data_IF_454725051961
#
_entry.id   IF_454725051961
#
_cell.length_a   1.000
_cell.length_b   1.000
_cell.length_c   1.000
_cell.angle_alpha   90.00
_cell.angle_beta   90.00
_cell.angle_gamma   90.00
#
_symmetry.space_group_name_H-M   'P 1'
#
loop_
_entity.id
_entity.type
_entity.pdbx_description
1 polymer ?
#
# COMPACT_ATOMS: atom_id res chain seq x y z
N UNK A 1 28.77 9.42 28.74
CA UNK A 1 28.65 8.36 28.29
C UNK A 1 27.99 7.91 28.39
N UNK A 2 26.36 8.41 29.05
CA UNK A 2 25.08 7.27 29.53
C UNK A 2 23.85 8.00 29.28
N UNK A 3 23.49 7.98 28.00
CA UNK A 3 21.85 8.02 27.50
C UNK A 3 21.56 7.47 26.54
N UNK A 4 22.47 6.18 25.74
CA UNK A 4 22.65 5.55 24.82
C UNK A 4 21.46 3.82 24.89
N UNK A 5 21.30 4.17 26.58
CA UNK A 5 20.59 2.68 26.47
C UNK A 5 19.37 2.57 27.37
N UNK A 6 18.67 3.56 26.89
CA UNK A 6 17.61 4.02 27.58
C UNK A 6 16.14 3.90 26.30
N UNK A 7 16.47 3.60 25.10
CA UNK A 7 16.36 4.10 23.67
C UNK A 7 15.88 2.86 23.08
N UNK A 8 16.48 1.42 23.25
CA UNK A 8 16.25 0.43 22.67
C UNK A 8 14.92 -0.22 22.28
N UNK A 9 14.54 -0.38 24.03
CA UNK A 9 13.31 -1.25 24.31
C UNK A 9 11.79 -0.30 23.49
N UNK A 10 12.15 0.72 23.21
CA UNK A 10 11.21 1.78 22.69
C UNK A 10 10.89 1.83 20.93
N UNK A 11 12.31 1.11 20.35
CA UNK A 11 11.77 1.21 19.22
C UNK A 11 11.03 0.19 18.00
N UNK A 12 11.03 -1.38 18.68
CA UNK A 12 10.03 -2.40 18.22
C UNK A 12 8.61 -2.45 18.60
N UNK A 13 7.96 -1.94 18.25
CA UNK A 13 6.62 -1.69 19.03
C UNK A 13 5.62 -1.85 17.83
N UNK A 14 5.71 -2.50 16.21
CA UNK A 14 4.60 -2.83 15.87
C UNK A 14 4.33 -4.32 15.91
N UNK A 15 2.88 -5.06 16.63
CA UNK A 15 2.78 -6.29 16.77
C UNK A 15 2.33 -6.83 15.44
N UNK A 16 2.10 -8.18 15.72
CA UNK A 16 1.98 -9.04 14.10
C UNK A 16 0.47 -8.34 13.88
N UNK A 17 -0.38 -7.73 14.54
CA UNK A 17 -1.85 -7.68 13.61
C UNK A 17 -1.69 -5.84 13.43
N UNK A 18 -0.93 -5.20 13.89
CA UNK A 18 -0.65 -3.68 13.31
C UNK A 18 0.16 -3.99 12.05
N UNK A 19 0.98 -5.17 11.55
CA UNK A 19 1.63 -4.82 10.75
C UNK A 19 0.34 -5.67 9.06
N UNK A 20 -0.24 -6.42 9.98
CA UNK A 20 -1.30 -6.76 8.46
C UNK A 20 -2.25 -6.00 8.32
N UNK A 21 -2.41 -4.65 9.51
CA UNK A 21 -3.17 -3.82 9.30
C UNK A 21 -2.62 -2.43 8.21
N UNK A 22 -1.26 -2.16 8.54
CA UNK A 22 -0.57 -1.26 7.88
C UNK A 22 -0.28 -1.95 6.43
N UNK A 23 -0.10 -3.66 6.18
CA UNK A 23 0.02 -3.75 4.58
C UNK A 23 -1.68 -3.63 3.83
N UNK A 24 -2.40 -4.24 4.34
CA UNK A 24 -3.95 -4.10 4.12
C UNK A 24 -4.30 -2.06 3.96
N UNK A 25 -4.09 -1.24 4.79
CA UNK A 25 -4.49 0.01 4.93
C UNK A 25 -3.42 1.02 4.08
N UNK A 26 -2.07 0.12 3.69
CA UNK A 26 -1.43 0.58 2.52
C UNK A 26 -2.17 0.61 1.08
N UNK A 27 -1.94 -1.01 0.81
CA UNK A 27 -2.78 -1.68 -0.47
C UNK A 27 -4.23 -1.07 -0.54
N UNK A 28 -4.80 -1.50 0.19
CA UNK A 28 -6.26 -1.51 -0.08
C UNK A 28 -6.33 0.38 -0.07
N UNK A 29 -5.38 1.30 -1.01
CA UNK A 29 -5.25 2.88 -0.56
C UNK A 29 -6.46 3.69 -1.99
N UNK A 30 -6.02 4.48 -2.67
CA UNK A 30 -6.74 5.16 -3.22
C UNK A 30 -7.38 4.29 -5.08
N UNK A 31 -6.50 3.12 -5.09
CA UNK A 31 -7.14 2.71 -6.11
C UNK A 31 -8.65 1.66 -6.43
N UNK A 32 -9.17 1.29 -5.28
CA UNK A 32 -9.98 0.60 -4.65
C UNK A 32 -11.46 0.81 -5.43
N UNK A 33 -11.39 2.07 -5.47
CA UNK A 33 -12.83 2.57 -6.58
C UNK A 33 -12.95 2.17 -7.58
N UNK A 34 -11.93 2.35 -8.41
CA UNK A 34 -11.94 2.12 -10.30
C UNK A 34 -11.32 0.46 -9.97
N UNK A 35 -10.96 -0.25 -8.99
CA UNK A 35 -10.18 -1.55 -9.15
C UNK A 35 -10.81 -2.75 -10.28
N UNK A 36 -12.39 -2.86 -9.80
CA UNK A 36 -13.60 -3.89 -10.43
C UNK A 36 -13.55 -3.55 -11.58
N UNK A 37 -13.34 -2.34 -11.95
CA UNK A 37 -13.92 -1.84 -13.92
C UNK A 37 -12.22 -1.90 -14.16
N UNK A 38 -10.86 -1.70 -13.86
CA UNK A 38 -9.70 -2.38 -14.26
C UNK A 38 -9.50 -3.73 -14.92
N UNK A 39 -10.08 -4.35 -13.99
CA UNK A 39 -10.30 -5.97 -13.79
C UNK A 39 -11.10 -6.57 -15.47
N UNK A 40 -12.22 -5.90 -15.46
CA UNK A 40 -13.15 -6.02 -16.42
C UNK A 40 -12.79 -5.58 -17.46
N UNK A 41 -12.01 -4.40 -17.99
CA UNK A 41 -11.27 -3.92 -18.97
C UNK A 41 -10.65 -4.76 -19.45
N UNK A 42 -9.37 -5.44 -18.30
CA UNK A 42 -8.08 -6.45 -18.76
C UNK A 42 -8.68 -7.39 -19.24
N UNK A 43 -9.85 -8.60 -18.68
CA UNK A 43 -9.88 -9.86 -18.96
C UNK A 43 -11.53 -10.32 -18.83
N UNK A 44 -12.45 -8.75 -18.69
CA UNK A 44 -14.19 -9.25 -18.83
C UNK A 44 -14.21 -10.62 -17.17
N UNK A 45 -15.56 -11.68 -17.20
CA UNK A 45 -15.57 -12.31 -16.15
C UNK A 45 -14.66 -12.68 -15.64
N UNK A 46 -13.50 -13.19 -16.28
CA UNK A 46 -12.50 -13.99 -15.99
C UNK A 46 -11.40 -13.55 -15.31
N UNK A 47 -11.36 -12.13 -15.24
CA UNK A 47 -10.17 -11.00 -14.38
C UNK A 47 -10.39 -11.96 -13.19
N UNK A 48 -11.38 -12.59 -12.18
CA UNK A 48 -11.16 -13.04 -11.16
C UNK A 48 -10.11 -14.33 -10.91
N UNK A 49 -9.46 -14.89 -12.16
CA UNK A 49 -8.34 -16.07 -11.98
C UNK A 49 -7.24 -14.97 -11.73
N UNK A 50 -7.38 -13.28 -12.71
CA UNK A 50 -5.97 -12.59 -12.73
C UNK A 50 -5.65 -11.92 -11.13
N UNK A 51 -6.89 -12.28 -9.99
CA UNK A 51 -7.14 -11.56 -8.99
C UNK A 51 -6.10 -12.85 -8.20
N UNK A 52 -6.17 -14.05 -8.23
CA UNK A 52 -5.98 -15.16 -7.70
C UNK A 52 -4.51 -15.18 -8.00
N UNK A 53 -4.20 -14.63 -9.18
CA UNK A 53 -2.80 -15.59 -9.68
C UNK A 53 -1.96 -13.76 -9.58
N UNK A 54 -2.11 -12.65 -9.45
CA UNK A 54 -1.43 -11.64 -8.97
C UNK A 54 -1.40 -11.47 -7.13
N UNK A 55 -2.55 -12.20 -6.72
CA UNK A 55 -2.46 -11.98 -4.99
C UNK A 55 -1.19 -12.87 -4.75
N UNK A 56 -1.09 -14.61 -5.66
CA UNK A 56 -0.04 -15.25 -5.00
C UNK A 56 1.06 -14.70 -5.72
N UNK A 57 0.96 -14.08 -6.56
CA UNK A 57 2.93 -13.81 -7.20
C UNK A 57 3.23 -12.77 -5.71
N UNK A 58 2.38 -11.82 -5.44
CA UNK A 58 2.38 -10.72 -4.18
C UNK A 58 2.89 -11.57 -2.92
N UNK A 59 2.15 -12.75 -2.85
CA UNK A 59 2.22 -13.27 -1.74
C UNK A 59 3.47 -14.27 -1.65
N UNK A 60 4.72 -14.28 -3.07
CA UNK A 60 5.39 -15.01 -3.20
C UNK A 60 6.95 -13.58 -2.61
N UNK A 61 6.38 -12.45 -3.32
CA UNK A 61 7.47 -11.00 -2.76
C UNK A 61 7.53 -11.31 -1.34
N UNK A 62 5.91 -11.32 -0.79
CA UNK A 62 5.95 -10.82 0.94
C UNK A 62 6.70 -11.88 1.35
N UNK A 63 6.67 -13.18 0.93
CA UNK A 63 7.78 -14.19 1.49
C UNK A 63 8.82 -14.16 1.67
N UNK A 64 9.47 -13.41 0.53
CA UNK A 64 10.88 -13.03 0.03
C UNK A 64 11.26 -11.89 1.14
N UNK A 65 10.28 -10.75 1.43
CA UNK A 65 10.45 -9.85 2.28
C UNK A 65 10.23 -10.31 3.71
N UNK A 66 9.48 -11.34 4.01
CA UNK A 66 9.55 -11.68 5.32
C UNK A 66 10.96 -12.57 5.65
N UNK A 67 12.01 -13.39 4.51
CA UNK A 67 13.15 -13.45 4.91
C UNK A 67 13.76 -12.54 5.27
N UNK A 68 14.08 -12.11 4.74
CA UNK A 68 14.77 -10.59 4.30
C UNK A 68 14.67 -10.22 6.03
N UNK A 69 13.51 -9.76 6.49
CA UNK A 69 13.05 -9.13 8.03
C UNK A 69 13.73 -10.31 9.00
N UNK A 70 13.27 -11.30 9.12
CA UNK A 70 13.82 -12.72 9.87
C UNK A 70 15.39 -12.45 9.14
N UNK A 71 16.00 -12.81 8.74
CA UNK A 71 17.46 -12.46 8.41
C UNK A 71 17.81 -11.53 8.77
N UNK A 72 17.56 -10.07 8.78
CA UNK A 72 18.14 -8.85 9.23
C UNK A 72 17.03 -8.61 10.59
N UNK A 73 16.80 -9.39 11.30
CA UNK A 73 15.80 -8.68 12.55
C UNK A 73 15.92 -7.42 12.97
N UNK A 74 15.19 -6.51 13.20
CA UNK A 74 15.10 -5.17 13.78
C UNK A 74 15.83 -4.25 13.31
N UNK A 75 16.08 -4.53 11.79
CA UNK A 75 16.82 -3.42 11.22
C UNK A 75 15.68 -3.13 9.59
N UNK A 76 15.52 -1.78 9.94
CA UNK A 76 15.01 -1.50 8.37
C UNK A 76 15.93 -1.64 7.14
N UNK A 77 15.22 -1.56 5.68
CA UNK A 77 15.58 -1.08 4.50
C UNK A 77 17.45 -0.32 4.20
N UNK A 78 17.15 0.69 5.05
CA UNK A 78 18.32 1.65 4.29
C UNK A 78 19.33 1.05 5.92
N UNK A 79 19.23 0.31 6.46
CA UNK A 79 19.91 -0.49 7.76
C UNK A 79 21.01 -1.70 6.81
N UNK A 80 19.96 -2.25 6.24
CA UNK A 80 20.44 -3.59 6.15
C UNK A 80 20.96 -3.68 4.68
N UNK A 81 20.42 -2.83 3.70
CA UNK A 81 21.03 -2.67 2.01
C UNK A 81 22.74 -2.18 2.21
N UNK A 82 23.13 -1.40 3.38
CA UNK A 82 25.02 -0.90 3.51
C UNK A 82 25.64 -2.50 3.91
N UNK A 83 24.90 -3.17 4.80
CA UNK A 83 25.36 -4.57 5.22
C UNK A 83 25.76 -5.80 4.62
N UNK A 84 24.59 -5.68 3.54
CA UNK A 84 24.30 -6.80 2.50
C UNK A 84 25.46 -6.16 1.64
N UNK A 85 25.33 -5.15 0.84
CA UNK A 85 26.39 -4.51 -0.20
C UNK A 85 27.56 -4.55 0.03
N UNK A 86 28.21 -4.07 1.73
CA UNK A 86 29.50 -3.92 2.04
C UNK A 86 30.20 -4.89 2.04
N UNK A 87 31.70 -4.49 1.91
CA UNK A 87 32.81 -5.58 2.08
C UNK A 87 32.68 -5.83 3.73
N UNK A 88 33.44 -7.02 3.70
CA UNK A 88 33.67 -7.60 5.53
C UNK A 88 34.68 -6.54 5.80
N UNK A 89 35.33 -5.75 5.20
CA UNK A 89 36.71 -5.00 5.47
C UNK A 89 36.60 -3.43 5.45
N UNK A 90 35.38 -3.28 4.76
CA UNK A 90 34.84 -1.92 5.05
C UNK A 90 33.54 -1.28 4.64
N UNK A 91 33.30 -1.14 5.51
CA UNK A 91 31.25 -0.42 6.00
C UNK A 91 31.36 0.51 4.57
N UNK A 92 32.13 1.58 4.89
CA UNK A 92 32.00 2.45 3.85
C UNK A 92 31.89 2.20 2.44
N UNK A 93 32.09 0.94 1.67
CA UNK A 93 31.54 0.85 0.55
C UNK A 93 30.16 0.33 0.27
N UNK A 94 29.63 -0.35 1.13
CA UNK A 94 28.26 -0.89 1.40
C UNK A 94 27.66 0.78 1.63
N UNK A 95 27.61 1.59 2.64
CA UNK A 95 27.26 2.96 2.26
C UNK A 95 26.96 3.39 1.03
N UNK A 96 27.80 3.49 0.43
CA UNK A 96 27.69 3.95 -1.14
C UNK A 96 27.13 3.24 -2.14
N UNK A 97 27.66 1.87 -1.86
CA UNK A 97 26.36 0.95 -2.92
C UNK A 97 25.20 1.07 -2.50
N UNK A 98 24.74 1.38 -1.30
CA UNK A 98 22.97 1.59 -0.58
C UNK A 98 22.91 2.76 -1.21
N UNK A 99 23.05 3.77 -1.54
CA UNK A 99 22.47 5.37 -2.54
C UNK A 99 21.75 4.49 -3.37
N UNK A 100 22.43 4.46 -4.51
CA UNK A 100 21.34 4.09 -5.50
C UNK A 100 20.15 3.27 -5.56
N UNK A 101 19.96 2.47 -4.42
CA UNK A 101 18.98 1.71 -4.06
C UNK A 101 17.82 2.60 -2.95
N UNK A 102 18.60 3.23 -2.09
CA UNK A 102 17.65 3.99 -1.39
C UNK A 102 17.13 5.24 -2.46
N UNK A 103 17.74 5.75 -3.13
CA UNK A 103 17.26 6.84 -3.89
C UNK A 103 16.16 6.35 -5.15
N UNK A 104 16.20 5.10 -5.32
CA UNK A 104 15.46 4.75 -6.62
C UNK A 104 14.03 3.90 -5.70
N UNK A 105 14.10 3.91 -4.44
CA UNK A 105 13.17 3.75 -3.31
C UNK A 105 12.37 5.13 -2.96
N UNK A 106 13.12 6.36 -2.91
CA UNK A 106 13.17 7.44 -2.59
C UNK A 106 12.02 7.87 -3.68
N UNK A 107 12.62 7.88 -4.81
CA UNK A 107 11.88 8.24 -5.96
C UNK A 107 10.77 8.00 -6.46
N UNK A 108 10.63 6.46 -6.39
CA UNK A 108 9.11 6.03 -6.34
C UNK A 108 8.15 5.92 -5.60
N UNK A 109 8.62 6.17 -4.01
CA UNK A 109 7.45 6.63 -3.15
C UNK A 109 6.96 7.93 -3.34
N UNK A 110 8.15 8.82 -3.55
CA UNK A 110 7.54 10.29 -3.46
C UNK A 110 6.83 9.98 -5.14
N UNK A 111 6.80 9.55 -5.87
CA UNK A 111 6.12 9.30 -6.82
C UNK A 111 4.49 8.84 -6.78
N UNK A 112 4.55 8.12 -6.11
CA UNK A 112 3.78 7.32 -5.42
C UNK A 112 2.14 7.85 -5.19
N UNK A 113 3.39 8.57 -3.45
CA UNK A 113 2.42 9.43 -2.90
C UNK A 113 1.63 10.81 -3.63
N UNK A 114 2.60 11.07 -4.75
CA UNK A 114 2.09 12.56 -5.24
C UNK A 114 1.02 12.13 -6.16
N UNK A 115 1.04 10.81 -6.97
CA UNK A 115 -0.18 10.29 -8.02
C UNK A 115 -1.23 9.66 -6.88
N UNK A 116 -1.27 9.21 -5.51
CA UNK A 116 -2.04 8.59 -4.67
C UNK A 116 -2.85 10.28 -4.11
N UNK A 117 -2.26 11.09 -4.17
CA UNK A 117 -2.79 12.48 -3.98
C UNK A 117 -3.35 13.32 -5.45
N UNK A 118 -3.24 12.84 -6.32
CA UNK A 118 -4.01 13.14 -7.35
C UNK A 118 -4.93 12.54 -7.69
N UNK A 119 -5.18 11.31 -7.72
CA UNK A 119 -6.12 10.47 -7.90
C UNK A 119 -7.33 10.63 -6.83
N UNK A 120 -6.72 10.76 -5.84
CA UNK A 120 -7.92 11.07 -4.38
C UNK A 120 -8.44 12.62 -5.35
N UNK A 121 -7.85 13.39 -5.26
CA UNK A 121 -8.21 14.95 -5.70
C UNK A 121 -9.24 14.73 -6.58
N UNK A 122 -8.94 14.14 -8.01
CA UNK A 122 -9.63 13.79 -9.45
C UNK A 122 -10.79 13.20 -8.64
N UNK A 123 -11.12 11.86 -8.00
CA UNK A 123 -11.97 10.95 -7.36
C UNK A 123 -13.19 12.21 -6.67
N UNK A 124 -12.55 12.83 -5.37
CA UNK A 124 -13.78 13.44 -4.73
C UNK A 124 -14.12 14.73 -5.18
N UNK A 125 -13.09 15.27 -6.40
CA UNK A 125 -14.06 16.41 -7.11
C UNK A 125 -15.22 15.72 -7.89
N UNK A 126 -14.88 14.45 -8.62
CA UNK A 126 -15.56 14.06 -9.70
C UNK A 126 -17.07 13.29 -8.46
N UNK A 127 -16.72 13.64 -7.65
CA UNK A 127 -18.42 12.10 -6.68
C UNK A 127 -18.45 13.44 -5.75
N UNK A 128 -17.98 13.97 -5.08
CA UNK A 128 -18.03 14.67 -3.87
C UNK A 128 -18.10 16.71 -3.72
N UNK A 129 -17.18 17.07 -3.72
CA UNK A 129 -16.94 18.56 -3.88
C UNK A 129 -17.12 19.05 -5.37
N UNK A 130 -18.11 19.74 -5.17
CA UNK A 130 -18.53 20.89 -6.70
C UNK A 130 -17.59 22.10 -6.79
N UNK A 131 -17.09 22.72 -6.01
CA UNK A 131 -16.85 23.84 -6.08
C UNK A 131 -15.00 24.30 -5.28
N UNK A 132 -15.40 23.10 -4.74
CA UNK A 132 -13.15 23.31 -4.11
C UNK A 132 -12.22 23.04 -5.30
N UNK A 133 -11.44 23.66 -5.41
CA UNK A 133 -10.20 23.64 -7.09
C UNK A 133 -9.88 21.94 -5.95
N UNK A 134 -8.85 21.55 -6.99
CA UNK A 134 -8.03 20.26 -6.96
C UNK A 134 -7.10 20.94 -6.08
N UNK A 135 -5.73 21.48 -6.39
CA UNK A 135 -5.44 22.47 -5.68
C UNK A 135 -5.30 22.15 -3.85
N UNK A 136 -6.85 22.72 -3.27
CA UNK A 136 -6.48 22.69 -2.45
C UNK A 136 -7.11 21.53 -1.24
N UNK A 137 -7.75 20.32 -2.42
CA UNK A 137 -8.19 18.70 -1.74
C UNK A 137 -6.89 18.37 -1.59
N UNK A 138 -6.18 18.53 -2.67
CA UNK A 138 -4.49 17.28 -2.81
C UNK A 138 -3.41 18.55 -1.68
N UNK A 139 -3.47 19.25 -1.51
CA UNK A 139 -2.64 19.97 -0.55
C UNK A 139 -3.16 19.46 1.09
N UNK A 140 -4.28 19.66 1.06
CA UNK A 140 -5.14 19.30 2.43
C UNK A 140 -4.55 17.83 2.80
N UNK A 141 -4.81 17.07 1.77
CA UNK A 141 -4.56 15.57 2.09
C UNK A 141 -2.81 15.14 2.39
N UNK A 142 -1.74 15.95 1.38
CA UNK A 142 -0.70 15.74 1.70
C UNK A 142 -0.16 16.43 3.24
N UNK A 143 -0.58 17.84 3.63
CA UNK A 143 -0.73 18.56 4.88
C UNK A 143 -0.74 17.61 5.65
N UNK A 144 -1.49 16.94 6.00
CA UNK A 144 -2.07 16.53 6.44
C UNK A 144 -1.67 15.25 6.91
N UNK A 145 -1.06 14.43 5.64
CA UNK A 145 0.15 13.73 6.06
C UNK A 145 1.22 13.56 6.60
N UNK A 146 1.47 15.11 6.51
CA UNK A 146 2.83 15.19 6.90
C UNK A 146 2.70 15.26 8.30
N UNK A 147 1.40 15.74 9.05
CA UNK A 147 1.65 15.81 10.32
C UNK A 147 2.05 14.38 10.77
N UNK A 148 1.32 13.33 10.05
CA UNK A 148 1.56 12.23 11.02
C UNK A 148 2.75 11.43 10.52
N UNK A 149 3.36 11.73 9.13
CA UNK A 149 4.50 11.22 8.48
C UNK A 149 5.78 11.20 9.44
N UNK A 150 5.99 12.23 10.15
CA UNK A 150 6.92 12.95 11.12
C UNK A 150 6.89 12.25 12.69
N UNK A 151 5.92 11.58 12.42
CA UNK A 151 5.65 10.57 14.27
C UNK A 151 6.66 9.03 14.11
N UNK A 152 7.07 8.89 15.38
CA UNK A 152 7.23 7.58 15.38
C UNK A 152 6.67 6.26 14.60
N UNK A 153 7.05 5.18 14.04
CA UNK A 153 6.25 3.89 13.48
C UNK A 153 5.70 3.76 14.11
N UNK A 154 5.67 3.32 15.84
CA UNK A 154 4.82 2.40 16.52
C UNK A 154 2.99 3.58 16.93
N UNK A 155 3.75 4.75 16.61
CA UNK A 155 2.42 5.65 16.61
C UNK A 155 1.61 5.52 15.58
N UNK A 156 2.25 5.51 14.12
CA UNK A 156 1.62 5.20 12.90
C UNK A 156 0.76 3.85 13.33
N UNK A 157 1.85 2.68 13.06
CA UNK A 157 0.95 1.19 13.67
C UNK A 157 0.14 1.61 14.19
N UNK A 158 -0.08 2.10 15.83
CA UNK A 158 -1.31 2.11 16.28
C UNK A 158 -1.98 2.77 15.89
N UNK A 159 -1.97 4.20 14.65
CA UNK A 159 -3.17 4.58 13.96
C UNK A 159 -3.76 3.40 12.83
N UNK A 160 -3.18 3.24 12.35
CA UNK A 160 -3.79 1.67 11.21
C UNK A 160 -4.33 0.97 12.22
N UNK A 161 -3.56 0.01 13.43
CA UNK A 161 -4.64 -0.87 14.26
C UNK A 161 -6.11 0.02 14.14
N UNK A 162 -5.82 1.47 14.80
CA UNK A 162 -7.68 2.00 14.86
C UNK A 162 -8.45 2.05 13.96
N UNK A 163 -7.49 2.27 12.97
CA UNK A 163 -8.89 2.26 11.60
C UNK A 163 -8.74 1.40 10.71
N UNK A 164 -8.36 -0.03 10.93
CA UNK A 164 -8.41 -0.92 10.46
C UNK A 164 -9.94 -1.37 9.96
N UNK A 165 -10.47 -2.15 11.49
CA UNK A 165 -11.86 -1.84 11.81
C UNK A 165 -12.94 -1.18 11.09
N UNK A 166 -12.64 0.02 11.26
CA UNK A 166 -13.80 0.69 10.20
C UNK A 166 -14.04 0.09 8.68
N UNK A 167 -12.77 0.20 8.21
CA UNK A 167 -12.64 -0.36 7.08
C UNK A 167 -13.44 -1.65 6.43
N UNK A 168 -13.81 -2.20 7.33
CA UNK A 168 -14.43 -3.40 7.12
C UNK A 168 -16.34 -3.15 7.10
N UNK A 169 -16.58 -1.85 7.08
CA UNK A 169 -17.76 -1.60 6.88
C UNK A 169 -18.09 -1.33 5.27
N UNK A 170 -17.35 -0.97 4.61
CA UNK A 170 -17.79 -1.42 3.39
C UNK A 170 -18.09 -2.00 2.48
N UNK A 171 -17.40 -3.49 3.15
CA UNK A 171 -17.37 -4.43 2.47
C UNK A 171 -17.95 -5.67 2.94
N UNK A 172 -18.87 -5.09 4.08
CA UNK A 172 -20.34 -5.75 4.70
C UNK A 172 -21.61 -5.20 3.17
N UNK A 173 -21.78 -4.11 3.56
CA UNK A 173 -22.32 -3.45 2.29
C UNK A 173 -22.24 -4.12 0.62
N UNK A 174 -21.07 -3.95 0.56
CA UNK A 174 -21.31 -5.12 -0.79
C UNK A 174 -21.32 -6.59 -0.58
N UNK A 175 -21.33 -7.05 0.46
CA UNK A 175 -22.42 -8.61 0.46
C UNK A 175 -23.99 -8.05 0.46
N UNK A 176 -23.96 -7.26 0.93
CA UNK A 176 -25.74 -6.74 1.01
C UNK A 176 -25.79 -6.59 -0.71
N UNK A 177 -25.45 -5.73 -1.13
CA UNK A 177 -25.46 -5.60 -2.51
C UNK A 177 -25.68 -6.71 -3.47
N UNK A 178 -24.44 -7.51 -3.37
CA UNK A 178 -24.62 -8.98 -3.87
C UNK A 178 -26.07 -9.57 -3.79
N UNK A 179 -26.24 -9.35 -2.10
CA UNK A 179 -27.72 -10.36 -2.29
C UNK A 179 -28.72 -10.03 -2.92
N UNK A 180 -29.22 -8.54 -2.81
CA UNK A 180 -29.90 -7.85 -3.33
C UNK A 180 -30.04 -7.42 -4.75
N UNK A 181 -28.73 -7.53 -5.18
CA UNK A 181 -29.33 -6.91 -6.50
C UNK A 181 -28.20 -7.68 -7.63
N UNK A 182 -27.08 -8.56 -7.51
CA UNK A 182 -26.18 -9.38 -8.03
C UNK A 182 -26.77 -10.68 -8.99
N UNK A 183 -27.05 -10.99 -10.11
CA UNK A 183 -27.67 -11.80 -11.06
C UNK A 183 -26.31 -13.13 -11.04
N UNK A 184 -25.84 -13.61 -11.11
CA UNK A 184 -25.78 -15.05 -10.99
C UNK A 184 -24.35 -14.66 -12.79
N UNK A 185 -26.16 -14.58 -13.65
CA UNK A 185 -25.77 -14.49 -14.83
C UNK A 185 -24.50 -14.46 -15.39
N UNK A 186 -24.32 -13.20 -14.83
CA UNK A 186 -23.19 -11.91 -14.78
C UNK A 186 -22.21 -12.19 -15.05
N UNK A 187 -22.08 -12.83 -13.81
CA UNK A 187 -20.85 -14.10 -13.59
C UNK A 187 -20.18 -15.11 -14.87
N UNK A 188 -20.93 -15.05 -15.55
CA UNK A 188 -20.74 -16.19 -16.71
C UNK A 188 -20.78 -15.05 -18.19
N UNK A 189 -20.18 -16.29 -18.98
CA UNK A 189 -19.53 -17.52 -19.17
C UNK A 189 -18.03 -16.90 -18.42
N UNK A 190 -17.29 -17.99 -18.11
CA UNK A 190 -16.18 -18.40 -17.25
C UNK A 190 -15.58 -19.01 -18.34
N UNK A 191 -13.68 -18.59 -18.17
CA UNK A 191 -12.74 -19.49 -19.23
C UNK A 191 -13.16 -19.09 -20.49
N UNK A 192 -13.45 -18.00 -20.67
CA UNK A 192 -13.71 -17.38 -22.48
C UNK A 192 -12.59 -16.77 -22.69
N UNK A 193 -11.98 -15.99 -21.59
CA UNK A 193 -10.68 -15.21 -22.11
C UNK A 193 -9.19 -16.06 -22.47
N UNK A 194 -8.58 -15.17 -23.32
CA UNK A 194 -7.04 -15.75 -23.73
C UNK A 194 -6.19 -15.40 -22.35
N UNK A 195 -5.12 -16.47 -22.91
CA UNK A 195 -4.17 -16.04 -21.56
C UNK A 195 -3.22 -14.64 -21.77
N UNK A 196 -3.39 -14.19 -23.23
CA UNK A 196 -3.06 -12.22 -23.28
C UNK A 196 -3.89 -11.53 -22.33
N UNK A 197 -5.18 -11.52 -22.17
CA UNK A 197 -6.44 -10.67 -21.41
C UNK A 197 -5.72 -11.28 -19.78
N UNK A 198 -5.84 -12.27 -19.64
CA UNK A 198 -5.29 -13.06 -18.21
C UNK A 198 -4.08 -12.47 -17.62
N UNK A 199 -3.21 -12.30 -18.16
CA UNK A 199 -1.98 -11.69 -18.40
C UNK A 199 -2.22 -10.15 -18.09
N UNK A 200 -2.76 -9.18 -18.65
CA UNK A 200 -2.86 -7.58 -18.85
C UNK A 200 -4.12 -7.83 -17.21
N UNK A 201 -4.84 -8.28 -17.07
CA UNK A 201 -5.35 -8.75 -15.64
C UNK A 201 -4.55 -8.85 -14.87
N UNK A 202 -3.54 -9.79 -14.66
CA UNK A 202 -2.27 -10.09 -14.22
C UNK A 202 -1.95 -8.47 -13.37
N UNK A 203 -1.37 -8.22 -14.54
CA UNK A 203 -0.58 -6.66 -14.07
C UNK A 203 -1.64 -5.53 -13.47
N UNK A 204 -2.96 -5.46 -13.67
CA UNK A 204 -4.00 -4.96 -12.84
C UNK A 204 -3.74 -5.34 -11.70
N UNK A 205 -4.01 -6.53 -11.19
CA UNK A 205 -3.58 -7.22 -9.99
C UNK A 205 -2.54 -6.69 -9.21
N UNK A 206 -1.15 -6.99 -10.36
CA UNK A 206 0.32 -6.44 -9.50
C UNK A 206 -0.09 -4.85 -8.66
N UNK A 207 -0.16 -4.39 -9.72
CA UNK A 207 -0.37 -2.79 -9.42
C UNK A 207 -1.16 -2.42 -8.17
N UNK A 208 -2.29 -3.03 -8.04
CA UNK A 208 -3.00 -2.59 -7.18
C UNK A 208 -2.54 -3.34 -5.82
N UNK A 209 -1.78 -4.00 -5.59
CA UNK A 209 -0.83 -4.60 -4.57
C UNK A 209 0.05 -3.62 -4.07
N UNK A 210 0.58 -3.08 -5.01
CA UNK A 210 1.84 -2.13 -4.88
C UNK A 210 1.40 -0.87 -3.15
N UNK A 211 2.61 -1.18 -2.41
CA UNK A 211 2.17 -0.83 -1.36
C UNK A 211 2.65 -1.57 -0.53
N UNK A 212 2.71 -2.41 -0.43
CA UNK A 212 3.56 -3.96 0.17
C UNK A 212 4.40 -3.53 0.78
N UNK A 213 5.59 -3.21 -0.17
CA UNK A 213 6.87 -2.51 0.06
C UNK A 213 7.33 -1.98 1.26
N UNK A 214 6.43 -0.85 1.48
CA UNK A 214 6.07 -0.69 2.70
C UNK A 214 6.96 -1.40 4.23
N UNK A 215 6.60 -2.65 4.09
CA UNK A 215 7.04 -3.63 4.97
C UNK A 215 8.40 -3.62 5.12
N UNK A 216 9.32 -3.46 3.76
CA UNK A 216 10.87 -3.60 3.65
C UNK A 216 11.36 -2.16 5.23
N UNK A 217 10.60 -1.18 5.09
CA UNK A 217 11.30 -0.11 6.28
C UNK A 217 10.95 -0.45 7.39
N UNK A 218 9.16 -0.83 7.92
CA UNK A 218 8.21 -0.82 8.67
C UNK A 218 8.44 -2.61 9.65
N UNK A 219 9.51 -3.36 8.67
CA UNK A 219 9.83 -5.04 9.03
C UNK A 219 10.73 -4.57 10.25
N UNK A 220 11.69 -3.69 10.13
CA UNK A 220 12.71 -3.07 11.26
C UNK A 220 12.09 -2.89 12.83
N UNK A 221 10.87 -2.57 12.58
CA UNK A 221 10.31 -2.45 13.88
C UNK A 221 9.28 -2.91 14.14
N UNK A 222 9.24 -4.42 13.80
CA UNK A 222 8.48 -5.49 14.13
C UNK A 222 8.97 -5.84 15.61
N UNK A 223 7.64 -6.01 15.99
CA UNK A 223 7.78 -6.36 17.89
C UNK A 223 8.69 -8.39 17.61
N UNK A 224 8.17 -8.92 16.49
CA UNK A 224 8.05 -10.37 16.00
C UNK A 224 8.23 -10.59 15.38
N UNK A 225 10.11 -10.60 14.47
CA UNK A 225 10.07 -10.31 13.40
C UNK A 225 10.32 -11.85 12.74
N UNK A 226 10.24 -13.12 13.37
CA UNK A 226 9.93 -14.33 13.80
C UNK A 226 8.29 -14.53 12.54
N UNK A 227 7.50 -13.73 13.03
CA UNK A 227 6.24 -14.21 12.53
C UNK A 227 5.87 -12.96 11.51
N UNK A 228 6.49 -12.35 10.70
CA UNK A 228 6.27 -11.60 9.16
C UNK A 228 6.15 -12.52 8.30
N UNK A 229 6.31 -13.59 8.66
CA UNK A 229 5.79 -14.39 7.02
C UNK A 229 4.15 -14.60 7.53
N UNK A 230 3.54 -15.03 8.64
CA UNK A 230 2.68 -15.34 8.84
C UNK A 230 1.53 -13.89 8.86
N UNK A 231 1.77 -13.21 9.36
CA UNK A 231 1.13 -11.40 9.23
C UNK A 231 0.72 -11.13 7.68
N UNK A 232 2.28 -11.74 7.01
CA UNK A 232 2.30 -10.73 5.70
C UNK A 232 1.47 -11.42 4.70
N UNK A 233 1.34 -13.07 4.83
CA UNK A 233 0.57 -13.88 4.51
C UNK A 233 -0.81 -13.80 4.55
N UNK A 234 -1.54 -13.35 5.94
CA UNK A 234 -2.90 -12.80 6.46
C UNK A 234 -3.37 -11.87 5.43
N UNK A 235 -2.46 -10.72 5.46
CA UNK A 235 -2.86 -9.57 5.19
C UNK A 235 -2.96 -9.77 3.07
N UNK A 236 -2.24 -10.39 2.60
CA UNK A 236 -2.49 -10.60 1.18
C UNK A 236 -4.00 -11.86 1.25
N UNK A 237 -3.87 -12.31 2.03
CA UNK A 237 -5.20 -13.40 1.74
C UNK A 237 -6.18 -12.46 2.23
N UNK A 238 -6.69 -11.44 3.09
CA UNK A 238 -7.34 -10.52 3.28
C UNK A 238 -7.41 -9.79 2.35
N UNK A 239 -6.57 -8.91 1.41
CA UNK A 239 -6.79 -8.28 0.29
C UNK A 239 -7.25 -8.85 -0.82
N UNK A 240 -6.82 -10.18 -1.01
CA UNK A 240 -7.05 -10.93 -1.90
C UNK A 240 -9.01 -11.49 -2.29
N UNK A 241 -9.09 -11.67 -1.01
CA UNK A 241 -10.37 -11.76 -0.62
C UNK A 241 -11.24 -10.88 -1.02
N UNK A 242 -10.89 -9.36 -0.09
CA UNK A 242 -12.01 -8.00 0.42
C UNK A 242 -11.18 -7.61 -1.63
N UNK A 243 -10.65 -7.94 -2.31
CA UNK A 243 -10.99 -7.61 -3.93
C UNK A 243 -11.20 -8.26 -4.91
N UNK A 244 -11.42 -9.60 -4.69
CA UNK A 244 -12.61 -11.03 -5.22
C UNK A 244 -14.11 -10.59 -4.80
N UNK A 245 -14.58 -10.34 -3.61
CA UNK A 245 -15.55 -9.79 -3.41
C UNK A 245 -15.99 -8.32 -4.02
N UNK A 246 -15.36 -7.47 -4.20
CA UNK A 246 -15.42 -6.25 -4.73
C UNK A 246 -15.51 -6.16 -5.99
N UNK A 247 -14.96 -7.44 -6.91
CA UNK A 247 -14.98 -7.12 -8.27
C UNK A 247 -16.34 -8.47 -8.38
N UNK A 248 -16.29 -9.55 -8.07
CA UNK A 248 -17.88 -10.40 -7.83
C UNK A 248 -18.79 -9.59 -7.61
N UNK A 249 -19.14 -8.75 -6.57
CA UNK A 249 -20.10 -7.63 -6.35
C UNK A 249 -20.60 -6.72 -7.25
N UNK A 250 -19.52 -6.14 -8.18
CA UNK A 250 -19.71 -5.01 -9.07
C UNK A 250 -20.22 -6.05 -10.68
N UNK A 251 -19.14 -6.86 -10.81
CA UNK A 251 -19.80 -7.70 -12.00
C UNK A 251 -21.14 -8.37 -11.91
N UNK A 252 -21.42 -8.79 -10.65
CA UNK A 252 -22.84 -9.39 -10.81
C UNK A 252 -23.65 -8.26 -10.72
N UNK A 253 -23.95 -7.16 -10.40
CA UNK A 253 -24.64 -6.20 -10.19
C UNK A 253 -25.09 -5.32 -11.25
N UNK A 254 -23.49 -5.24 -12.17
CA UNK A 254 -23.75 -4.23 -13.32
C UNK A 254 -23.64 -5.33 -14.77
N UNK A 255 -23.03 -6.38 -14.72
CA UNK A 255 -22.57 -6.93 -15.96
C UNK A 255 -21.25 -6.10 -16.67
N UNK A 256 -20.63 -6.89 -17.70
CA UNK A 256 -19.45 -6.58 -17.88
C UNK A 256 -19.35 -5.52 -18.71
N UNK A 257 -20.46 -4.68 -19.53
CA UNK A 257 -20.36 -4.27 -20.53
C UNK A 257 -20.67 -2.41 -19.60
N UNK A 258 -21.44 -2.54 -18.92
CA UNK A 258 -21.72 -1.66 -17.44
C UNK A 258 -20.27 -1.26 -16.84
N UNK A 259 -19.86 -2.63 -16.34
CA UNK A 259 -18.78 -2.51 -15.40
C UNK A 259 -17.55 -1.45 -15.68
N UNK A 260 -17.26 -1.84 -17.25
CA UNK A 260 -16.24 -1.53 -18.36
C UNK A 260 -16.66 -0.16 -18.01
N UNK A 261 -17.61 0.79 -18.33
CA UNK A 261 -18.03 2.34 -18.60
C UNK A 261 -18.02 2.82 -16.99
N UNK A 262 -18.27 2.06 -15.75
CA UNK A 262 -18.50 2.81 -13.96
C UNK A 262 -17.19 3.17 -13.75
N UNK A 263 -16.71 4.80 -13.88
CA UNK A 263 -15.80 5.31 -12.93
C UNK A 263 -15.41 4.83 -11.55
N UNK A 264 -16.51 4.59 -10.88
CA UNK A 264 -16.14 4.75 -9.11
C UNK A 264 -17.27 3.58 -8.81
N UNK A 265 -17.11 1.96 -9.67
CA UNK A 265 -18.19 0.88 -9.69
C UNK A 265 -17.99 0.34 -8.22
N UNK A 266 -17.61 0.65 -7.23
CA UNK A 266 -17.34 0.07 -5.84
C UNK A 266 -18.31 1.25 -5.08
N UNK A 267 -18.63 2.37 -5.67
CA UNK A 267 -19.29 3.05 -4.61
C UNK A 267 -20.63 2.83 -5.36
N UNK A 268 -20.72 2.77 -6.34
CA UNK A 268 -21.68 2.78 -7.37
C UNK A 268 -23.31 1.56 -6.71
N UNK A 269 -22.28 0.52 -6.48
CA UNK A 269 -23.07 -1.15 -5.88
C UNK A 269 -24.13 0.11 -4.56
N UNK A 270 -23.49 1.16 -3.71
CA UNK A 270 -24.23 1.49 -2.48
C UNK A 270 -25.19 2.28 -2.95
N UNK A 271 -25.02 2.42 -4.20
CA UNK A 271 -26.53 3.87 -4.69
C UNK A 271 -27.98 2.71 -4.49
N UNK A 272 -27.18 1.95 -5.33
CA UNK A 272 -28.20 0.73 -5.47
C UNK A 272 -29.17 -0.41 -4.54
N UNK A 273 -28.50 -0.31 -3.53
CA UNK A 273 -28.92 -1.38 -2.04
C UNK A 273 -29.74 -0.34 -1.80
N UNK A 274 -30.69 -0.82 -1.70
CA UNK A 274 -31.76 -0.52 -0.58
C UNK A 274 -31.88 -1.25 0.69
N UNK A 275 -31.93 -0.64 2.07
CA UNK A 275 -31.85 -1.13 3.53
C UNK A 275 -33.20 -0.58 4.14
N UNK A 276 -34.59 -1.69 4.66
CA UNK A 276 -35.56 -1.45 5.33
C UNK A 276 -35.33 -0.74 6.29
N UNK A 277 -36.08 0.53 6.12
CA UNK A 277 -35.58 1.40 7.15
C UNK A 277 -34.93 1.89 7.86
N UNK A 278 -34.36 2.27 7.19
CA UNK A 278 -32.84 2.80 7.55
C UNK A 278 -33.02 4.44 7.51
N UNK A 279 -31.98 5.21 8.30
CA UNK A 279 -31.93 6.09 8.70
C UNK A 279 -31.23 7.31 7.47
N UNK A 280 -30.20 6.11 7.16
CA UNK A 280 -29.38 7.23 6.20
C UNK A 280 -29.93 6.81 4.76
N UNK A 281 -30.18 7.65 4.40
CA UNK A 281 -30.90 8.05 2.58
C UNK A 281 -30.01 8.11 1.80
N UNK A 282 -28.63 7.79 2.36
CA UNK A 282 -27.44 8.54 1.41
C UNK A 282 -25.76 7.64 1.95
N UNK A 283 -25.98 6.29 1.44
CA UNK A 283 -25.04 4.84 1.94
C UNK A 283 -24.02 5.54 1.50
N UNK A 284 -23.71 6.10 0.20
CA UNK A 284 -22.50 6.21 -0.40
C UNK A 284 -21.90 7.31 0.54
N UNK A 285 -22.41 8.32 0.95
CA UNK A 285 -21.75 9.00 1.41
C UNK A 285 -20.94 9.00 2.92
N UNK A 286 -21.18 7.88 3.43
CA UNK A 286 -20.44 6.92 4.50
C UNK A 286 -19.45 5.95 3.67
N UNK A 287 -19.84 5.44 2.56
CA UNK A 287 -18.23 4.82 1.57
C UNK A 287 -17.08 5.82 1.47
N UNK A 288 -17.78 6.70 0.83
CA UNK A 288 -16.58 7.90 0.89
C UNK A 288 -16.11 8.66 1.91
N UNK A 289 -16.73 8.72 3.24
CA UNK A 289 -15.67 8.92 4.44
C UNK A 289 -14.86 8.19 4.89
N UNK A 290 -15.24 6.86 4.98
CA UNK A 290 -14.39 5.99 5.35
C UNK A 290 -12.78 5.62 4.02
N UNK A 291 -13.63 5.88 3.12
CA UNK A 291 -12.43 5.94 1.59
C UNK A 291 -11.13 6.95 1.95
N UNK A 292 -12.09 8.22 1.89
CA UNK A 292 -11.00 9.21 2.51
C UNK A 292 -10.27 8.84 3.64
N UNK A 293 -10.83 8.32 4.81
CA UNK A 293 -9.70 7.43 5.67
C UNK A 293 -9.13 6.80 5.69
N UNK A 294 -9.05 5.54 4.91
CA UNK A 294 -8.27 4.54 4.25
C UNK A 294 -7.09 5.56 3.06
N UNK A 295 -7.22 6.37 2.57
CA UNK A 295 -6.44 7.06 1.50
C UNK A 295 -5.86 7.65 2.47
N UNK A 296 -6.15 8.57 3.05
CA UNK A 296 -4.88 9.57 4.17
C UNK A 296 -4.13 8.15 4.77
N UNK A 297 -4.59 7.18 5.08
CA UNK A 297 -3.56 6.85 6.13
C UNK A 297 -3.04 5.33 5.09
N UNK A 298 -3.56 4.88 4.04
CA UNK A 298 -2.36 4.79 2.99
C UNK A 298 -1.33 5.54 2.34
N UNK A 299 -1.83 6.87 2.58
CA UNK A 299 -0.27 7.84 1.63
C UNK A 299 0.34 8.17 3.06
N UNK A 300 -0.37 8.24 4.43
CA UNK A 300 0.56 8.62 5.65
C UNK A 300 1.28 7.40 5.67
N UNK A 301 1.16 5.90 4.88
CA UNK A 301 2.31 5.34 5.57
C UNK A 301 3.64 5.13 4.70
N UNK A 302 2.96 5.49 3.25
CA UNK A 302 4.30 5.77 2.39
C UNK A 302 5.37 6.80 2.30
N UNK A 303 4.39 7.91 3.26
CA UNK A 303 5.23 9.17 3.09
C UNK A 303 6.00 8.99 4.68
N UNK A 304 5.52 8.26 5.65
CA UNK A 304 6.67 8.30 6.60
C UNK A 304 7.43 6.65 6.45
N UNK A 305 7.27 6.01 5.91
CA UNK A 305 8.61 5.21 5.76
C UNK A 305 9.62 5.81 4.80
N UNK A 306 8.95 6.65 3.45
CA UNK A 306 10.32 7.66 3.19
C UNK A 306 11.03 8.55 3.65
N UNK A 307 10.04 9.35 4.62
CA UNK A 307 10.65 10.40 5.78
C UNK A 307 11.38 9.53 6.54
N UNK A 308 10.95 8.22 7.26
CA UNK A 308 12.28 7.53 8.35
C UNK A 308 13.48 6.29 7.55
N UNK A 309 12.62 6.63 6.31
CA UNK A 309 14.27 5.74 5.64
C UNK A 309 15.53 7.05 5.10
N UNK A 310 14.92 8.12 5.17
CA UNK A 310 15.82 9.04 4.45
C UNK A 310 16.47 9.58 6.02
N UNK A 311 15.59 9.68 6.75
CA UNK A 311 16.11 9.91 8.66
C UNK A 311 17.70 8.87 8.84
N UNK A 312 16.97 8.04 9.16
CA UNK A 312 17.53 6.79 9.64
C UNK A 312 18.97 6.13 8.53
N UNK A 313 18.89 6.78 7.13
CA UNK A 313 20.26 6.21 6.05
C UNK A 313 21.18 7.59 6.46
N UNK A 314 20.80 8.61 6.78
CA UNK A 314 21.53 9.92 6.79
C UNK A 314 21.99 9.97 8.30
N UNK A 315 21.47 9.09 9.50
CA UNK A 315 21.76 9.25 11.13
C UNK A 315 21.21 10.22 11.07
N UNK A 316 20.27 10.94 11.09
CA UNK A 316 19.72 12.50 11.67
C UNK A 316 18.80 11.82 12.63
N UNK A 317 19.06 12.63 13.41
CA UNK A 317 17.99 12.83 14.88
C UNK A 317 16.85 12.40 14.57
N UNK A 318 16.38 11.67 15.46
CA UNK A 318 14.33 11.49 15.11
C UNK A 318 13.80 13.03 15.20
N UNK A 319 14.70 14.36 15.96
CA UNK A 319 13.70 15.69 15.99
C UNK A 319 13.56 15.96 14.30
N UNK A 320 14.07 15.66 13.74
CA UNK A 320 14.25 16.32 11.60
C UNK A 320 13.18 15.28 11.14
N UNK A 321 12.21 14.59 11.70
CA UNK A 321 11.48 13.54 10.68
C UNK A 321 10.51 14.24 10.80
N UNK A 322 9.88 15.88 11.40
CA UNK A 322 8.38 16.51 10.98
C UNK A 322 9.13 17.55 10.40
N UNK A 323 10.69 17.94 10.38
CA UNK A 323 10.91 19.35 9.66
C UNK A 323 11.03 18.33 7.82
N UNK A 324 11.60 17.43 7.77
CA UNK A 324 11.39 16.54 6.65
C UNK A 324 10.30 16.44 5.85
N UNK A 325 8.85 15.98 6.87
CA UNK A 325 8.10 15.45 5.96
C UNK A 325 7.46 16.84 5.35
N UNK A 326 7.48 17.97 6.16
CA UNK A 326 7.23 19.21 5.75
C UNK A 326 7.55 19.73 4.54
N UNK A 327 9.12 19.57 4.55
CA UNK A 327 10.02 19.73 3.28
C UNK A 327 9.61 19.05 1.96
N UNK A 328 9.18 18.52 2.15
CA UNK A 328 8.86 16.88 0.93
C UNK A 328 7.29 17.20 0.54
N UNK A 329 6.27 18.30 1.59
CA UNK A 329 5.09 18.60 0.64
C UNK A 329 5.27 19.31 -0.61
N UNK A 330 6.23 20.74 -0.92
CA UNK A 330 5.87 21.12 -1.93
C UNK A 330 6.23 20.30 -3.11
N UNK A 331 7.23 19.37 -2.91
CA UNK A 331 7.70 18.79 -3.88
C UNK A 331 6.59 17.86 -4.26
N UNK A 332 5.81 16.85 -3.21
CA UNK A 332 4.55 15.97 -3.53
C UNK A 332 3.72 16.76 -4.61
N UNK A 333 3.45 18.26 -3.80
CA UNK A 333 2.36 18.68 -4.52
C UNK A 333 2.95 19.00 -6.25
N UNK A 334 3.96 19.64 -6.51
CA UNK A 334 4.12 20.09 -7.45
C UNK A 334 4.30 18.72 -8.58
N UNK A 335 5.00 17.76 -8.41
CA UNK A 335 4.53 15.92 -8.72
C UNK A 335 2.95 15.95 -9.17
N UNK A 336 2.40 16.33 -8.41
CA UNK A 336 0.85 15.79 -8.26
C UNK A 336 0.35 16.45 -9.23
N UNK A 337 0.65 17.82 -9.51
CA UNK A 337 0.30 18.96 -10.32
C UNK A 337 0.98 18.34 -11.79
N UNK A 338 1.44 17.83 -12.25
CA UNK A 338 1.82 17.29 -13.26
C UNK A 338 1.14 16.79 -14.60
N UNK A 339 0.25 15.80 -14.54
CA UNK A 339 -0.46 15.79 -15.02
C UNK A 339 -1.63 16.75 -15.30
N UNK A 340 -1.94 16.86 -16.50
CA UNK A 340 -2.42 17.92 -16.80
C UNK A 340 -4.17 17.72 -17.00
N UNK A 341 -4.66 16.39 -17.14
CA UNK A 341 -6.12 16.11 -17.61
C UNK A 341 -6.31 14.61 -16.98
N UNK A 342 -7.41 14.40 -16.60
CA UNK A 342 -8.11 13.23 -15.76
C UNK A 342 -7.51 11.82 -16.73
N UNK A 343 -7.42 11.84 -17.89
CA UNK A 343 -6.94 10.39 -18.84
C UNK A 343 -5.76 10.09 -18.40
N UNK A 344 -4.32 11.69 -18.27
CA UNK A 344 -2.97 11.64 -18.16
C UNK A 344 -2.73 11.43 -16.60
N UNK A 345 -3.74 11.26 -15.76
CA UNK A 345 -3.28 11.19 -14.47
C UNK A 345 -3.60 9.34 -14.58
N UNK A 346 -4.51 8.53 -15.06
CA UNK A 346 -4.51 6.80 -15.10
C UNK A 346 -2.87 6.39 -15.74
N UNK A 347 -2.84 7.29 -16.63
CA UNK A 347 -1.71 6.68 -17.81
C UNK A 347 -0.03 6.69 -16.99
N UNK A 348 -0.36 8.06 -16.32
CA UNK A 348 0.81 8.20 -15.31
C UNK A 348 0.76 7.23 -13.90
N UNK A 349 -0.22 7.16 -13.09
CA UNK A 349 -0.39 5.85 -12.48
C UNK A 349 -0.10 4.97 -12.80
N UNK A 350 -0.31 4.00 -13.43
CA UNK A 350 -0.04 2.67 -14.43
C UNK A 350 1.24 2.73 -14.75
N UNK A 351 1.90 4.12 -14.70
CA UNK A 351 3.50 4.08 -15.11
C UNK A 351 4.70 4.05 -13.79
N UNK A 352 3.76 4.63 -13.16
CA UNK A 352 4.29 4.76 -11.60
C UNK A 352 4.22 3.29 -10.52
N UNK A 353 3.22 2.82 -10.92
CA UNK A 353 2.46 1.48 -10.42
C UNK A 353 3.67 0.53 -10.87
N UNK A 354 3.76 0.84 -12.29
CA UNK A 354 4.92 -0.72 -13.09
C UNK A 354 5.99 -0.31 -12.69
N UNK A 355 6.67 0.94 -11.87
CA UNK A 355 7.95 1.31 -11.75
C UNK A 355 8.30 1.23 -10.78
N UNK A 356 7.24 1.05 -9.52
CA UNK A 356 7.12 0.58 -7.97
C UNK A 356 6.86 -0.68 -7.84
N UNK A 357 6.52 -1.42 -8.63
CA UNK A 357 6.22 -2.98 -8.64
C UNK A 357 7.56 -3.25 -9.56
N UNK A 358 8.51 -3.01 -10.46
CA UNK A 358 9.50 -3.84 -11.01
C UNK A 358 10.44 -3.26 -9.70
N UNK A 359 10.71 -2.15 -9.27
CA UNK A 359 11.51 -2.10 -8.22
C UNK A 359 11.42 -3.18 -6.79
N UNK A 360 10.13 -3.25 -6.62
CA UNK A 360 9.81 -4.03 -5.27
C UNK A 360 9.59 -5.46 -5.44
N UNK A 361 10.10 -5.77 -6.71
CA UNK A 361 10.11 -7.45 -7.34
C UNK A 361 11.77 -7.48 -7.17
N UNK A 362 12.38 -6.68 -7.80
CA UNK A 362 13.96 -6.79 -8.11
C UNK A 362 14.94 -6.58 -6.99
N UNK A 363 14.68 -5.78 -6.46
CA UNK A 363 15.38 -5.14 -5.52
C UNK A 363 15.55 -6.25 -4.28
N UNK A 364 14.37 -6.68 -3.39
CA UNK A 364 14.56 -7.64 -2.26
C UNK A 364 15.06 -9.09 -2.69
N UNK A 365 14.36 -9.57 -4.20
CA UNK A 365 15.09 -10.46 -4.40
C UNK A 365 16.84 -10.60 -4.57
N UNK A 366 16.93 -9.76 -5.30
CA UNK A 366 18.79 -9.69 -5.71
C UNK A 366 19.42 -9.02 -4.13
N UNK A 367 18.39 -8.65 -3.20
CA UNK A 367 19.44 -8.46 -1.79
C UNK A 367 19.28 -9.88 -0.88
N UNK A 368 18.35 -10.52 -1.14
CA UNK A 368 17.96 -11.85 -0.37
C UNK A 368 19.32 -13.07 -0.99
N UNK A 369 19.44 -13.10 -2.45
CA UNK A 369 20.32 -14.06 -2.44
C UNK A 369 21.60 -13.41 -3.01
N UNK A 370 22.04 -12.00 -2.86
CA UNK A 370 23.75 -11.18 -2.39
C UNK A 370 23.62 -11.98 -0.72
N UNK A 371 23.11 -11.40 0.40
CA UNK A 371 23.05 -11.82 1.35
C UNK A 371 23.27 -13.36 1.46
N UNK A 372 22.49 -14.15 0.89
CA UNK A 372 22.37 -15.80 0.64
C UNK A 372 23.76 -16.09 0.62
N UNK A 373 24.75 -15.88 -0.67
CA UNK A 373 26.06 -16.00 -1.48
C UNK A 373 26.82 -15.33 -0.17
N UNK A 374 26.72 -14.07 0.25
CA UNK A 374 27.81 -13.51 0.98
C UNK A 374 27.95 -14.48 2.25
N UNK A 375 27.08 -14.78 2.76
CA UNK A 375 26.04 -15.24 4.74
C UNK A 375 26.52 -14.34 4.93
N UNK A 376 25.54 -12.93 4.93
CA UNK A 376 25.39 -12.01 5.54
C UNK A 376 24.11 -12.15 6.22
N UNK A 377 24.21 -11.74 8.12
CA UNK A 377 22.90 -11.86 8.82
C UNK A 377 23.15 -10.95 9.34
N UNK A 378 21.72 -10.22 10.66
CA UNK A 378 21.68 -9.21 11.36
C UNK A 378 22.52 -9.83 12.41
N UNK A 379 22.93 -8.89 13.69
CA UNK A 379 23.13 -9.48 14.64
C UNK A 379 22.05 -9.60 15.50
N UNK A 380 22.18 -10.79 16.16
CA UNK A 380 20.94 -11.16 17.25
C UNK A 380 21.02 -10.40 18.60
N UNK A 381 22.14 -9.55 18.51
CA UNK A 381 22.71 -8.53 19.67
C UNK A 381 21.69 -7.60 20.09
N UNK A 382 20.85 -7.24 18.89
CA UNK A 382 19.54 -6.34 18.81
C UNK A 382 18.20 -6.75 18.84
N UNK A 383 18.37 -8.10 19.51
CA UNK A 383 16.76 -8.23 19.46
C UNK A 383 16.78 -7.94 20.93
N UNK A 384 15.57 -7.46 21.96
CA UNK A 384 15.46 -7.05 23.16
C UNK A 384 15.21 -8.70 23.68
N UNK A 385 16.07 -8.64 24.84
CA UNK A 385 16.06 -9.81 25.91
C UNK A 385 14.66 -10.08 26.15
N UNK A 386 13.62 -9.87 25.98
CA UNK A 386 12.26 -10.93 26.61
C UNK A 386 12.01 -11.56 25.36
N UNK A 387 12.40 -11.90 24.50
CA UNK A 387 12.05 -12.77 23.49
C UNK A 387 12.88 -14.23 23.18
N UNK A 388 13.41 -15.00 24.20
CA UNK A 388 13.51 -15.81 25.14
C UNK A 388 12.07 -16.94 25.49
#
# INVERSE_FOLDING_TARGET
>A
MTRQKTTDASKHTITPFQSVAIIQLTVIGVGILSLPRAFAQAAGPDAIWSIFLSALIIWFLLAVIANLIRRFPHQSLEEYVPKILGSARDDRTGKVLGIPVLLAFAAVWLLGISTSARVFGEALLSAVFRNTPLEVVILTLIAGSAIAAGRAPGVIARLNGLVYPLTLVPWILLVIGLIQKGEITNLLPLFQADWSAIGKGIMVGLFSFVGFEVTLVYGGYYQQPKKAFLAHSAAVAIISLLYSLAFITTLSVFGVEELMQTIWPFVEVAKVITIPGAVFERLESGIYAIWVATVYISMTNLFAALVHMIVNFFKLHDRYSKPLAWILVPIIFMIAMYPSNFQEVFEWSNRVGMAIFILALTLPFLLLCIAGIRKKKGDEKDAPASSL
#
